data_IF_136283699918
#
_entry.id   IF_136283699918
#
_cell.length_a   1.000
_cell.length_b   1.000
_cell.length_c   1.000
_cell.angle_alpha   90.00
_cell.angle_beta   90.00
_cell.angle_gamma   90.00
#
_symmetry.space_group_name_H-M   'P 1'
#
loop_
_entity.id
_entity.type
_entity.pdbx_description
1 polymer ?
#
# COMPACT_ATOMS: atom_id res chain seq x y z
N UNK A 1 3.63 -12.92 14.70
CA UNK A 1 2.59 -11.44 14.08
C UNK A 1 1.56 -10.77 14.70
N UNK A 2 1.77 -9.24 14.37
CA UNK A 2 0.78 -8.97 14.96
C UNK A 2 0.05 -8.11 13.87
N UNK A 3 -1.28 -7.69 13.42
CA UNK A 3 -1.81 -7.13 12.79
C UNK A 3 -2.84 -5.98 13.39
N UNK A 4 -2.67 -4.65 13.15
CA UNK A 4 -3.05 -3.47 13.99
C UNK A 4 -3.99 -3.17 12.94
N UNK A 5 -5.14 -2.58 13.16
CA UNK A 5 -6.47 -2.13 12.16
C UNK A 5 -6.08 -0.65 12.18
N UNK A 6 -5.62 0.14 11.61
CA UNK A 6 -5.78 1.60 11.28
C UNK A 6 -6.72 2.43 11.10
N UNK A 7 -6.83 1.95 10.01
CA UNK A 7 -8.80 2.64 9.21
C UNK A 7 -8.54 2.13 7.85
N UNK A 8 -10.14 1.61 7.52
CA UNK A 8 -10.31 1.10 5.87
C UNK A 8 -9.59 0.12 5.39
N UNK A 9 -8.15 0.21 4.41
CA UNK A 9 -7.28 -0.81 4.03
C UNK A 9 -6.34 -0.42 4.60
N UNK A 10 -6.02 0.00 5.41
CA UNK A 10 -4.73 0.43 5.88
C UNK A 10 -4.53 -0.49 7.36
N UNK A 11 -3.84 -1.34 7.09
CA UNK A 11 -3.07 -1.82 8.23
C UNK A 11 -1.68 -1.79 8.35
N UNK A 12 -1.17 -1.94 9.86
CA UNK A 12 -0.02 -2.04 10.11
C UNK A 12 0.85 -3.65 10.55
N UNK A 13 1.32 -4.46 9.48
CA UNK A 13 1.68 -5.90 9.80
C UNK A 13 2.85 -5.21 10.14
N UNK A 14 3.17 -6.55 11.41
CA UNK A 14 4.54 -6.40 12.06
C UNK A 14 4.50 -8.42 12.42
N UNK A 15 5.41 -8.67 11.49
CA UNK A 15 5.95 -10.37 11.28
C UNK A 15 7.50 -9.86 10.51
N UNK A 16 8.44 -11.23 11.07
CA UNK A 16 9.39 -11.91 10.87
C UNK A 16 10.31 -10.41 11.41
N UNK A 17 10.06 -9.74 12.34
CA UNK A 17 11.27 -8.19 12.63
C UNK A 17 10.73 -7.35 11.59
N UNK A 18 9.55 -7.67 10.66
CA UNK A 18 9.84 -6.70 9.70
C UNK A 18 8.37 -5.73 10.28
N UNK A 19 8.20 -4.50 9.69
CA UNK A 19 6.78 -3.82 9.92
C UNK A 19 6.59 -3.24 8.33
N UNK A 20 5.07 -3.94 8.40
CA UNK A 20 4.72 -3.28 6.48
C UNK A 20 3.54 -2.35 6.88
N UNK A 21 3.43 -1.72 5.82
CA UNK A 21 2.06 -0.69 5.92
C UNK A 21 1.32 -1.02 4.79
N UNK A 22 -0.11 -1.18 4.50
CA UNK A 22 -0.75 -1.47 3.32
C UNK A 22 -1.34 -0.46 3.45
N UNK A 23 -1.89 0.23 1.68
CA UNK A 23 -3.00 1.12 1.37
C UNK A 23 -3.10 2.01 2.38
N UNK A 24 -1.91 3.38 2.64
CA UNK A 24 -2.03 4.08 3.48
C UNK A 24 -2.97 5.43 2.57
N UNK A 25 -3.86 5.84 3.58
CA UNK A 25 -4.57 6.58 3.63
C UNK A 25 -4.91 7.08 4.70
N UNK A 26 -4.77 8.18 5.16
CA UNK A 26 -4.51 8.67 6.08
C UNK A 26 -5.29 9.99 6.16
N UNK A 27 -6.33 10.68 4.93
CA UNK A 27 -6.74 11.56 4.72
C UNK A 27 -8.20 11.65 5.63
N UNK A 28 -8.94 12.92 5.96
CA UNK A 28 -10.19 13.03 6.38
C UNK A 28 -11.13 12.33 5.34
N UNK A 29 -10.72 12.07 3.97
CA UNK A 29 -11.38 11.63 3.23
C UNK A 29 -11.04 10.20 2.60
N UNK A 30 -11.97 9.35 2.60
CA UNK A 30 -11.41 8.34 1.72
C UNK A 30 -11.67 8.76 0.12
N UNK A 31 -10.89 8.80 -0.67
CA UNK A 31 -11.05 9.28 -1.89
C UNK A 31 -11.46 11.07 -2.10
N UNK A 32 -12.27 11.03 -2.81
CA UNK A 32 -12.72 12.63 -3.37
C UNK A 32 -13.79 12.98 -2.89
N UNK A 33 -15.36 11.90 -2.23
CA UNK A 33 -16.51 12.01 -1.51
C UNK A 33 -17.05 11.86 -0.60
N UNK A 34 -16.22 10.58 0.06
CA UNK A 34 -16.61 9.91 1.37
C UNK A 34 -15.71 10.56 2.41
N UNK A 35 -16.37 11.02 3.49
CA UNK A 35 -16.02 11.54 4.74
C UNK A 35 -15.39 10.28 5.44
N UNK A 36 -14.25 10.04 6.32
CA UNK A 36 -14.03 8.80 7.22
C UNK A 36 -15.51 8.99 8.54
N UNK A 37 -15.67 8.22 9.04
CA UNK A 37 -16.57 7.66 10.15
C UNK A 37 -15.83 7.89 10.95
N UNK A 38 -14.62 7.56 11.10
CA UNK A 38 -13.44 7.63 12.44
C UNK A 38 -12.39 8.50 12.33
N UNK A 39 -11.36 8.74 13.06
CA UNK A 39 -10.18 8.88 12.92
C UNK A 39 -9.18 7.44 12.61
N UNK A 40 -8.09 7.98 11.86
CA UNK A 40 -7.04 6.37 11.73
C UNK A 40 -6.90 6.08 13.38
N UNK A 41 -6.74 4.86 13.52
CA UNK A 41 -6.46 4.43 14.84
C UNK A 41 -4.98 4.31 15.07
N UNK A 42 -4.23 4.69 14.57
CA UNK A 42 -2.78 5.26 15.05
C UNK A 42 -2.53 6.50 13.92
N UNK A 43 -2.29 7.72 14.61
CA UNK A 43 -1.73 9.11 14.16
C UNK A 43 -0.81 8.74 12.72
N UNK A 44 -0.63 9.27 12.01
CA UNK A 44 0.36 9.36 10.81
C UNK A 44 2.14 9.54 11.40
N UNK A 45 1.81 10.87 12.27
CA UNK A 45 3.15 10.93 12.81
C UNK A 45 3.73 9.97 13.83
N UNK A 46 2.67 8.76 14.51
CA UNK A 46 3.02 7.58 15.37
C UNK A 46 3.69 6.45 14.61
N UNK A 47 3.39 6.17 13.92
CA UNK A 47 3.50 4.88 12.74
C UNK A 47 5.28 5.19 13.19
N UNK A 48 5.59 3.73 13.65
CA UNK A 48 6.53 3.68 14.29
C UNK A 48 7.81 3.46 12.54
N UNK A 49 8.48 3.21 12.82
CA UNK A 49 9.95 2.93 11.25
C UNK A 49 9.67 1.91 10.79
N UNK A 50 8.86 1.65 9.58
CA UNK A 50 8.46 1.16 8.48
C UNK A 50 9.50 0.41 7.93
N UNK A 51 9.61 -1.08 7.50
CA UNK A 51 10.72 -1.80 6.21
C UNK A 51 10.17 -1.19 4.95
N UNK A 52 8.41 -1.43 4.41
CA UNK A 52 7.85 -1.27 3.36
C UNK A 52 6.55 -0.69 3.04
N UNK A 53 6.29 -0.29 2.65
CA UNK A 53 4.55 -0.47 1.98
C UNK A 53 4.24 -0.77 1.03
N UNK A 54 3.22 -2.15 0.95
CA UNK A 54 2.40 -3.01 0.06
C UNK A 54 1.14 -1.77 -0.02
N UNK A 55 0.77 -1.62 -1.54
CA UNK A 55 0.11 -1.01 -2.31
C UNK A 55 -0.63 -1.96 -3.03
N UNK A 56 -1.99 -2.05 -3.01
CA UNK A 56 -3.01 -3.50 -3.38
C UNK A 56 -3.37 -2.62 -5.18
N UNK A 57 -3.65 -1.65 -4.96
CA UNK A 57 -4.09 -0.95 -6.00
C UNK A 57 -4.19 0.57 -6.14
N UNK A 58 -4.79 1.16 -7.41
CA UNK A 58 -4.97 2.78 -7.65
C UNK A 58 -6.23 3.68 -7.26
N UNK A 59 -7.30 2.99 -6.84
CA UNK A 59 -8.07 3.46 -5.82
C UNK A 59 -8.03 4.57 -4.72
N UNK A 60 -8.77 5.83 -4.85
CA UNK A 60 -7.84 6.99 -4.40
C UNK A 60 -8.32 6.92 -2.60
N UNK A 61 -9.52 6.02 -2.07
CA UNK A 61 -9.65 5.29 -0.43
C UNK A 61 -8.31 4.52 0.25
N UNK A 62 -7.57 4.06 -1.42
CA UNK A 62 -6.67 3.07 -0.77
C UNK A 62 -4.95 4.18 -1.22
N UNK A 63 -4.65 4.60 -2.26
CA UNK A 63 -4.18 5.30 -2.70
C UNK A 63 -3.66 6.76 -2.23
N UNK A 64 -3.07 7.29 -1.16
CA UNK A 64 -3.47 9.04 -0.92
C UNK A 64 -1.98 9.49 -0.82
N UNK A 65 -1.79 10.57 -1.91
CA UNK A 65 -0.13 11.02 -2.08
C UNK A 65 -0.02 12.06 -1.06
N UNK A 66 -1.04 12.40 -0.75
CA UNK A 66 -0.97 13.40 0.84
C UNK A 66 -0.05 12.50 1.61
N UNK A 67 -0.65 11.16 2.31
CA UNK A 67 -0.08 10.76 3.33
C UNK A 67 1.21 9.40 2.81
N UNK A 68 1.11 9.39 1.46
CA UNK A 68 2.72 8.76 1.39
C UNK A 68 3.68 10.31 1.21
N UNK A 69 3.53 11.16 1.15
CA UNK A 69 4.26 12.67 1.30
C UNK A 69 4.74 12.72 2.62
N UNK A 70 3.99 12.58 3.47
CA UNK A 70 4.02 12.58 4.88
C UNK A 70 4.79 11.09 5.92
N UNK A 71 4.93 10.29 5.16
CA UNK A 71 5.41 9.04 5.61
C UNK A 71 6.96 8.72 5.20
N UNK A 72 7.73 8.69 6.07
CA UNK A 72 9.43 8.08 6.00
C UNK A 72 9.16 7.46 4.75
N UNK A 73 10.60 7.96 3.86
CA UNK A 73 10.24 7.08 2.64
C UNK A 73 11.16 6.12 2.57
N UNK A 74 10.29 4.72 2.43
CA UNK A 74 10.39 3.62 2.10
C UNK A 74 10.37 2.72 1.19
N UNK A 75 10.88 1.44 1.13
CA UNK A 75 10.04 1.36 -0.41
C UNK A 75 8.87 0.65 -0.72
N UNK A 76 8.14 1.20 -1.40
CA UNK A 76 6.61 0.98 -1.96
C UNK A 76 7.09 -0.24 -2.93
N UNK A 77 6.16 -1.07 -2.47
CA UNK A 77 5.59 -2.25 -4.16
C UNK A 77 4.49 -1.77 -4.11
N UNK A 78 4.12 -1.88 -5.18
CA UNK A 78 2.82 -1.56 -6.26
C UNK A 78 2.14 -2.25 -8.01
N UNK A 79 1.54 -2.97 -8.31
CA UNK A 79 1.28 -3.11 -9.25
C UNK A 79 2.08 -2.61 -10.69
N UNK A 80 2.44 -2.93 -11.42
CA UNK A 80 3.46 -2.61 -12.22
C UNK A 80 3.11 -1.07 -13.00
N UNK A 81 1.75 -0.94 -13.42
CA UNK A 81 1.39 -0.03 -13.86
C UNK A 81 1.28 1.19 -13.26
N UNK A 82 0.71 1.02 -11.68
CA UNK A 82 0.49 1.81 -10.54
C UNK A 82 1.88 2.07 -10.30
N UNK A 83 2.75 1.09 -10.06
CA UNK A 83 4.08 1.82 -9.54
C UNK A 83 5.07 3.00 -10.62
N UNK A 84 4.41 2.75 -12.00
CA UNK A 84 5.49 3.38 -12.98
C UNK A 84 4.38 4.86 -12.71
N UNK A 85 3.17 5.11 -12.74
CA UNK A 85 2.53 6.27 -12.30
C UNK A 85 2.55 6.50 -11.51
N UNK A 86 2.27 5.98 -10.18
CA UNK A 86 2.78 7.46 -9.09
C UNK A 86 4.64 7.68 -9.02
N UNK A 87 5.40 6.95 -9.51
CA UNK A 87 7.04 7.68 -9.84
C UNK A 87 6.44 9.04 -10.43
N UNK A 88 5.95 8.87 -11.82
CA UNK A 88 5.58 10.46 -12.41
C UNK A 88 5.06 11.24 -11.54
N UNK A 89 4.50 10.96 -10.70
CA UNK A 89 3.87 12.39 -9.96
C UNK A 89 4.69 12.14 -8.38
N UNK A 90 5.70 12.05 -8.48
CA UNK A 90 6.73 12.47 -7.74
C UNK A 90 7.01 11.33 -6.41
N UNK A 91 6.13 10.09 -6.37
CA UNK A 91 6.43 8.77 -5.29
C UNK A 91 7.79 8.07 -6.14
N UNK A 92 8.74 8.40 -5.77
CA UNK A 92 10.35 7.57 -6.69
C UNK A 92 10.45 6.52 -6.22
N UNK A 93 9.91 6.13 -4.60
CA UNK A 93 10.64 5.29 -4.31
C UNK A 93 9.54 3.80 -4.33
N UNK A 94 9.05 4.39 -5.16
CA UNK A 94 7.54 3.35 -5.66
C UNK A 94 8.55 2.08 -6.85
N UNK A 95 8.24 1.05 -6.32
CA UNK A 95 9.00 -0.69 -7.38
C UNK A 95 7.51 -0.97 -7.92
N UNK A 96 8.05 -1.60 -9.13
CA UNK A 96 7.03 -2.22 -9.53
C UNK A 96 7.40 -3.64 -8.77
N UNK A 97 5.76 -4.69 -8.67
CA UNK A 97 5.63 -5.76 -8.10
C UNK A 97 4.66 -6.73 -8.58
N UNK A 98 4.81 -7.40 -9.64
CA UNK A 98 3.21 -7.67 -10.12
C UNK A 98 3.04 -9.26 -9.94
N UNK A 99 1.85 -9.68 -10.07
CA UNK A 99 1.36 -11.72 -9.69
C UNK A 99 2.84 -12.38 -10.51
N UNK A 100 2.48 -13.41 -9.58
CA UNK A 100 3.72 -14.47 -10.01
C UNK A 100 5.11 -13.76 -9.29
N UNK A 101 5.35 -12.88 -9.05
CA UNK A 101 6.51 -12.09 -8.40
C UNK A 101 6.22 -12.46 -7.04
N UNK A 102 7.77 -12.44 -6.33
CA UNK A 102 7.71 -12.47 -4.60
C UNK A 102 9.03 -11.67 -4.01
N UNK A 103 9.17 -11.41 -3.66
CA UNK A 103 10.36 -10.00 -2.56
C UNK A 103 10.39 -11.19 -1.54
N UNK A 104 11.99 -11.13 -1.38
CA UNK A 104 12.51 -11.46 -0.24
C UNK A 104 13.02 -10.86 1.06
N UNK A 105 12.98 -10.40 2.09
CA UNK A 105 13.76 -9.79 2.92
C UNK A 105 14.10 -10.69 3.89
N UNK A 106 14.84 -10.69 4.49
CA UNK A 106 15.26 -11.87 5.58
C UNK A 106 14.55 -12.58 5.40
N UNK A 107 14.21 -12.94 6.75
CA UNK A 107 13.27 -14.17 6.89
C UNK A 107 11.30 -14.11 6.28
N UNK A 108 11.23 -12.77 5.68
CA UNK A 108 10.47 -12.25 5.15
C UNK A 108 9.96 -12.45 4.05
N UNK A 109 8.97 -13.60 3.15
CA UNK A 109 8.61 -13.46 2.27
C UNK A 109 7.45 -13.04 1.71
N UNK A 110 7.38 -12.21 0.20
CA UNK A 110 5.87 -11.31 -0.07
C UNK A 110 5.69 -11.81 -1.37
N UNK A 111 4.84 -12.85 -1.47
CA UNK A 111 3.95 -13.32 -2.93
C UNK A 111 3.02 -12.37 -3.66
N UNK A 112 3.08 -12.56 -4.60
CA UNK A 112 2.30 -11.79 -5.43
C UNK A 112 1.00 -12.33 -5.88
N UNK A 113 0.03 -12.08 -6.17
CA UNK A 113 -1.32 -12.91 -6.83
C UNK A 113 -2.12 -11.80 -7.68
N UNK A 114 -2.86 -11.60 -8.69
CA UNK A 114 -3.45 -11.02 -9.65
C UNK A 114 -5.11 -10.95 -8.68
N UNK A 115 -5.26 -10.07 -8.17
CA UNK A 115 -6.30 -9.73 -7.79
C UNK A 115 -7.46 -9.17 -8.64
N UNK A 116 -9.19 -10.19 -8.82
CA UNK A 116 -10.01 -9.61 -9.92
C UNK A 116 -10.56 -8.48 -9.89
N UNK A 117 -9.70 -6.97 -9.60
CA UNK A 117 -10.59 -6.17 -9.38
C UNK A 117 -9.97 -4.75 -10.21
N UNK A 118 -11.20 -3.87 -10.60
CA UNK A 118 -11.16 -2.81 -11.31
C UNK A 118 -10.28 -1.67 -10.81
N UNK A 119 -9.06 -1.55 -10.80
CA UNK A 119 -7.94 -0.94 -9.40
C UNK A 119 -8.14 0.49 -10.72
N UNK A 120 -9.24 0.89 -11.15
CA UNK A 120 -9.37 1.92 -12.01
C UNK A 120 -9.38 3.22 -10.83
N UNK A 121 -8.64 4.11 -10.79
CA UNK A 121 -8.91 5.58 -9.91
C UNK A 121 -9.72 6.55 -10.34
N UNK A 122 -10.07 6.90 -11.82
CA UNK A 122 -10.78 7.86 -12.46
C UNK A 122 -11.23 7.07 -13.72
N UNK A 123 -12.59 7.28 -13.78
CA UNK A 123 -13.35 6.80 -15.22
C UNK A 123 -12.44 6.63 -16.07
N UNK A 124 -11.33 7.74 -16.76
CA UNK A 124 -10.69 8.18 -17.94
C UNK A 124 -9.37 7.36 -17.58
N UNK A 125 -9.00 6.41 -16.31
CA UNK A 125 -7.44 6.15 -16.63
C UNK A 125 -7.55 4.85 -17.00
N UNK A 126 -8.28 4.09 -18.06
CA UNK A 126 -7.98 2.71 -18.81
C UNK A 126 -6.56 1.85 -18.46
N UNK A 127 -5.27 2.64 -18.16
CA UNK A 127 -3.72 2.24 -17.87
C UNK A 127 -3.33 1.55 -16.38
N UNK A 128 -4.48 1.36 -15.85
CA UNK A 128 -4.14 1.50 -14.09
C UNK A 128 -5.23 0.41 -13.88
N UNK A 129 -5.18 -0.66 -14.42
CA UNK A 129 -6.68 -1.87 -13.71
C UNK A 129 -6.12 -3.27 -13.49
N UNK A 130 -4.50 -2.79 -12.43
CA UNK A 130 -4.06 -3.88 -12.02
C UNK A 130 -4.45 -3.61 -10.56
N UNK A 131 -4.50 -4.85 -9.90
CA UNK A 131 -4.62 -4.76 -8.53
C UNK A 131 -4.02 -6.38 -7.95
N UNK A 132 -3.33 -5.94 -7.06
CA UNK A 132 -2.28 -7.36 -6.54
C UNK A 132 -3.26 -7.60 -5.21
N UNK A 133 -3.04 -9.18 -4.87
CA UNK A 133 -2.87 -9.48 -3.64
C UNK A 133 -1.78 -9.72 -2.98
N UNK A 134 -1.45 -9.82 -1.85
CA UNK A 134 -0.50 -9.91 -1.33
C UNK A 134 0.17 -11.44 0.41
N UNK A 135 0.42 -12.17 -0.29
CA UNK A 135 0.47 -13.22 1.17
C UNK A 135 2.01 -13.17 1.29
N UNK A 136 1.61 -12.53 2.74
CA UNK A 136 3.20 -12.27 3.44
C UNK A 136 3.29 -13.69 4.64
N UNK A 137 4.40 -13.93 4.22
CA UNK A 137 5.05 -15.21 5.16
C UNK A 137 6.33 -15.30 5.82
N UNK A 138 6.61 -16.01 6.54
CA UNK A 138 8.05 -16.26 7.48
C UNK A 138 8.49 -17.66 7.49
N UNK A 139 9.61 -17.91 6.69
CA UNK A 139 10.54 -19.05 7.00
C UNK A 139 10.22 -19.42 8.49
N UNK A 140 10.35 -20.42 9.07
CA UNK A 140 10.78 -20.41 10.88
C UNK A 140 12.06 -21.49 10.44
#
# INVERSE_FOLDING_TARGET
MRITYIGHATLLIEIGGKKILTDPNFDPTLGRFLARVSEPGIAIDRLPKLDMILLTHAHADHLSFRSLADIESVPLYAPPAVARWIRRHGVTNAIELGPGESLTSGSLTVHVEAATHSGIRYVIDRGRKQANMYLVATNH
#
